data_IF_609084114867
#
_entry.id   IF_609084114867
#
_cell.length_a   1.000
_cell.length_b   1.000
_cell.length_c   1.000
_cell.angle_alpha   90.00
_cell.angle_beta   90.00
_cell.angle_gamma   90.00
#
_symmetry.space_group_name_H-M   'P 1'
#
loop_
_entity.id
_entity.type
_entity.pdbx_description
1 polymer ?
#
# COMPACT_ATOMS: atom_id res chain seq x y z
N UNK A 1 6.59 9.13 -2.54
CA UNK A 1 6.33 8.50 -1.66
C UNK A 1 5.13 8.26 -0.79
N UNK A 2 4.05 7.00 -1.24
CA UNK A 2 2.93 7.19 -0.45
C UNK A 2 2.71 6.28 0.52
N UNK A 3 2.25 6.17 1.74
CA UNK A 3 1.91 5.65 2.61
C UNK A 3 0.60 5.56 3.54
N UNK A 4 0.40 3.65 2.97
CA UNK A 4 -1.26 3.54 3.36
C UNK A 4 -1.33 2.64 4.35
N UNK A 5 -2.52 3.07 5.18
CA UNK A 5 -2.78 1.84 6.37
C UNK A 5 -3.40 0.76 5.80
N UNK A 6 -3.12 -0.42 6.68
CA UNK A 6 -4.41 -1.55 6.29
C UNK A 6 -5.63 -1.39 6.55
N UNK A 7 -6.08 0.04 6.83
CA UNK A 7 -7.77 0.32 6.84
C UNK A 7 -7.61 1.07 5.52
N UNK A 8 -6.89 1.20 4.47
CA UNK A 8 -6.99 1.80 3.16
C UNK A 8 -6.92 3.63 3.34
N UNK A 9 -6.33 3.98 4.16
CA UNK A 9 -6.24 5.19 4.73
C UNK A 9 -4.77 5.63 4.62
N UNK A 10 -4.93 6.84 3.43
CA UNK A 10 -3.35 7.66 3.17
C UNK A 10 -3.22 8.04 4.37
N UNK A 11 -1.87 7.94 5.12
CA UNK A 11 -1.22 8.46 6.06
C UNK A 11 0.03 9.44 5.95
N UNK A 12 0.50 9.21 4.55
CA UNK A 12 1.83 10.46 4.26
C UNK A 12 1.36 10.18 2.78
N UNK A 13 1.85 11.55 2.23
CA UNK A 13 2.51 11.63 0.57
C UNK A 13 3.42 12.75 0.82
N UNK A 14 4.67 12.10 0.64
CA UNK A 14 5.92 12.78 -0.07
C UNK A 14 5.96 13.13 -1.58
N UNK A 15 6.20 14.51 -2.18
CA UNK A 15 6.27 14.71 -3.58
C UNK A 15 7.73 15.31 -3.12
N UNK A 16 8.59 14.95 -3.97
CA UNK A 16 10.16 15.51 -4.12
C UNK A 16 10.08 17.25 -4.94
N UNK A 17 10.58 17.77 -4.47
CA UNK A 17 10.59 19.04 -5.45
C UNK A 17 11.03 19.22 -6.58
N UNK A 18 12.06 18.69 -7.34
CA UNK A 18 12.35 18.30 -8.75
C UNK A 18 10.61 17.57 -9.41
N UNK A 19 9.87 16.82 -8.92
CA UNK A 19 8.49 16.35 -9.20
C UNK A 19 7.55 17.42 -9.69
N UNK A 20 7.68 19.11 -8.91
CA UNK A 20 7.13 19.69 -8.81
C UNK A 20 7.30 20.49 -10.19
N UNK A 21 6.79 20.56 -11.11
CA UNK A 21 6.97 21.59 -12.41
C UNK A 21 5.62 22.21 -12.42
N UNK A 22 5.62 23.70 -11.95
CA UNK A 22 4.22 24.04 -12.68
C UNK A 22 4.01 23.75 -14.35
N UNK A 23 4.93 23.81 -14.84
CA UNK A 23 4.23 23.66 -16.49
C UNK A 23 4.07 22.40 -16.44
N UNK A 24 3.99 21.41 -16.05
CA UNK A 24 3.83 19.91 -16.02
C UNK A 24 3.04 19.30 -14.57
N UNK A 25 1.87 20.34 -14.80
CA UNK A 25 0.84 19.53 -13.75
C UNK A 25 0.03 18.02 -14.33
N UNK A 26 0.41 17.84 -15.16
CA UNK A 26 -0.60 16.50 -15.71
C UNK A 26 0.69 15.24 -15.36
N UNK A 27 1.67 15.37 -15.25
CA UNK A 27 2.80 14.02 -15.11
C UNK A 27 2.81 14.15 -13.89
N UNK A 28 2.93 14.93 -13.16
CA UNK A 28 2.76 14.55 -11.23
C UNK A 28 1.77 14.53 -10.63
N UNK A 29 0.24 14.39 -11.52
CA UNK A 29 -0.94 14.14 -10.89
C UNK A 29 -0.97 12.10 -11.38
N UNK A 30 -0.43 12.02 -12.98
CA UNK A 30 -0.39 10.49 -13.28
C UNK A 30 0.78 9.84 -12.23
N UNK A 31 1.59 10.52 -11.91
CA UNK A 31 2.79 9.76 -10.68
C UNK A 31 2.18 9.46 -9.47
N UNK A 32 1.50 10.55 -8.54
CA UNK A 32 0.39 10.39 -7.55
C UNK A 32 -0.25 9.01 -7.55
N UNK A 33 -1.27 9.00 -8.79
CA UNK A 33 -3.03 8.32 -8.91
C UNK A 33 -2.10 7.26 -8.90
N UNK A 34 -0.63 6.87 -9.79
CA UNK A 34 0.27 5.31 -9.96
C UNK A 34 0.60 4.98 -8.58
N UNK A 35 1.24 5.95 -8.00
CA UNK A 35 1.95 5.42 -6.16
C UNK A 35 0.47 5.49 -5.61
N UNK A 36 -0.31 6.10 -5.36
CA UNK A 36 -1.37 5.82 -4.39
C UNK A 36 -2.06 4.51 -4.72
N UNK A 37 -2.39 4.02 -5.99
CA UNK A 37 -3.21 2.81 -6.42
C UNK A 37 -1.92 1.71 -6.05
N UNK A 38 -0.98 1.67 -6.58
CA UNK A 38 -0.02 1.00 -5.63
C UNK A 38 -0.09 0.40 -4.67
N UNK A 39 0.15 1.45 -3.86
CA UNK A 39 0.25 1.73 -2.12
C UNK A 39 -0.91 0.69 -1.94
N UNK A 40 -2.01 1.13 -2.21
CA UNK A 40 -3.77 0.28 -1.84
C UNK A 40 -3.46 -0.67 -2.28
N UNK A 41 -2.60 -1.79 -3.30
CA UNK A 41 -2.84 -2.81 -3.84
C UNK A 41 -2.00 -3.56 -2.81
N UNK A 42 -1.02 -3.08 -2.80
CA UNK A 42 0.07 -3.61 -1.08
C UNK A 42 -0.35 -3.90 0.10
N UNK A 43 -1.59 -2.43 0.25
CA UNK A 43 -1.64 -2.88 1.52
C UNK A 43 -2.83 -4.14 1.82
N UNK A 44 -3.82 -4.27 0.24
CA UNK A 44 -4.72 -5.80 0.39
C UNK A 44 -3.67 -6.97 0.74
N UNK A 45 -3.06 -6.84 -0.57
CA UNK A 45 -1.81 -8.06 -0.17
C UNK A 45 -1.47 -8.17 1.03
N UNK A 46 -0.73 -7.52 1.52
CA UNK A 46 -0.41 -7.35 2.92
C UNK A 46 -1.85 -8.15 3.82
N UNK A 47 -2.61 -7.46 3.97
CA UNK A 47 -3.89 -8.31 4.66
C UNK A 47 -4.05 -9.61 4.17
N UNK A 48 -4.46 -9.67 3.26
CA UNK A 48 -4.65 -11.09 2.97
C UNK A 48 -3.45 -12.11 2.95
N UNK A 49 -2.45 -11.81 3.03
CA UNK A 49 -0.76 -12.44 3.45
C UNK A 49 -1.20 -12.65 5.09
N UNK A 50 -1.47 -11.90 5.75
CA UNK A 50 -1.24 -12.04 7.20
C UNK A 50 -2.41 -12.45 7.72
N UNK A 51 -3.67 -12.59 7.56
CA UNK A 51 -4.89 -13.69 7.48
C UNK A 51 -4.49 -14.87 6.62
N UNK A 52 -3.85 -15.42 5.82
CA UNK A 52 -3.09 -16.68 5.64
C UNK A 52 -2.26 -17.48 6.05
N UNK A 53 -1.88 -16.45 7.10
CA UNK A 53 -0.61 -17.00 7.86
C UNK A 53 -0.71 -17.12 9.62
N UNK A 54 -1.99 -16.30 9.39
CA UNK A 54 -2.72 -16.61 11.12
C UNK A 54 -3.80 -18.13 10.04
N UNK A 55 -4.39 -18.12 9.52
CA UNK A 55 -5.35 -19.15 9.31
C UNK A 55 -4.34 -20.21 9.14
N UNK A 56 -3.18 -20.46 7.98
CA UNK A 56 -2.40 -21.59 8.22
C UNK A 56 -1.56 -21.84 9.43
N UNK A 57 -1.34 -20.79 10.27
CA UNK A 57 -0.10 -21.15 11.31
C UNK A 57 -1.22 -21.40 12.41
N UNK A 58 -3.00 -21.29 12.45
CA UNK A 58 -3.96 -21.85 13.29
C UNK A 58 -3.63 -23.35 12.82
N UNK A 59 -4.39 -23.30 11.69
CA UNK A 59 -4.04 -24.95 10.93
C UNK A 59 -3.04 -25.63 11.24
N UNK A 60 -2.13 -25.62 11.85
CA UNK A 60 -0.84 -26.30 12.60
C UNK A 60 -0.66 -26.45 14.26
N UNK A 61 -1.37 -24.96 14.59
CA UNK A 61 -1.67 -25.16 16.41
C UNK A 61 -2.65 -25.96 16.55
N UNK A 62 -3.53 -25.69 15.83
CA UNK A 62 -5.16 -26.50 16.78
C UNK A 62 -4.94 -28.02 16.06
N UNK A 63 -4.16 -28.74 15.26
CA UNK A 63 -3.96 -30.18 14.68
C UNK A 63 -3.59 -31.02 15.77
N UNK A 64 -2.56 -30.26 16.57
CA UNK A 64 -1.33 -31.15 17.49
C UNK A 64 -1.12 -31.95 16.95
N UNK A 65 0.43 -31.37 16.29
CA UNK A 65 1.62 -32.35 16.11
C UNK A 65 2.44 -31.48 17.24
#
# INVERSE_FOLDING_TARGET
>A
TAVISGKKELISLVIEPDAVDPEDVEMLQDMIIAAVNEAMRKAEASASENMAKLTGGLNLGALGL
#
